data_IF_647368270731
#
_entry.id   IF_647368270731
#
_cell.length_a   1.000
_cell.length_b   1.000
_cell.length_c   1.000
_cell.angle_alpha   90.00
_cell.angle_beta   90.00
_cell.angle_gamma   90.00
#
_symmetry.space_group_name_H-M   'P 1'
#
loop_
_entity.id
_entity.type
_entity.pdbx_description
1 polymer ?
#
# COMPACT_ATOMS: atom_id res chain seq x y z
N UNK A 1 -9.22 11.62 -17.59
CA UNK A 1 -8.83 11.61 -16.40
C UNK A 1 -8.86 9.88 -16.19
N UNK A 2 -7.47 9.34 -16.03
CA UNK A 2 -7.64 7.91 -15.91
C UNK A 2 -6.20 7.69 -14.66
N UNK A 3 -6.56 6.33 -13.94
CA UNK A 3 -5.85 5.51 -13.13
C UNK A 3 -5.72 4.15 -12.62
N UNK A 4 -4.35 3.52 -12.74
CA UNK A 4 -4.71 2.37 -12.26
C UNK A 4 -3.61 1.86 -10.97
N UNK A 5 -3.76 0.97 -10.69
CA UNK A 5 -2.44 0.22 -9.05
C UNK A 5 -2.95 -1.31 -9.18
N UNK A 6 -1.71 -1.82 -9.47
CA UNK A 6 -1.04 -3.00 -9.01
C UNK A 6 -0.37 -3.06 -7.11
N UNK A 7 -0.94 -4.48 -6.78
CA UNK A 7 -0.61 -4.56 -5.56
C UNK A 7 -0.39 -5.82 -5.55
N UNK A 8 1.01 -6.21 -4.83
CA UNK A 8 1.42 -7.46 -4.11
C UNK A 8 1.56 -7.60 -2.97
N UNK A 9 1.18 -8.81 -2.20
CA UNK A 9 1.79 -9.19 -0.71
C UNK A 9 2.02 -10.10 -0.50
N UNK A 10 2.66 -10.60 0.03
CA UNK A 10 3.41 -11.95 0.42
C UNK A 10 3.41 -12.31 2.22
N UNK A 11 3.04 -13.01 2.64
CA UNK A 11 3.01 -13.52 4.12
C UNK A 11 4.52 -14.14 4.66
N UNK A 12 5.55 -13.83 4.90
CA UNK A 12 6.96 -14.52 4.83
C UNK A 12 6.78 -15.83 5.94
N UNK A 13 5.77 -15.54 6.81
CA UNK A 13 5.51 -16.65 7.98
C UNK A 13 4.57 -17.79 7.86
N UNK A 14 4.09 -17.99 6.50
CA UNK A 14 3.50 -18.69 5.90
C UNK A 14 2.05 -19.10 6.20
N UNK A 15 1.74 -18.00 6.67
CA UNK A 15 -0.15 -17.67 6.72
C UNK A 15 -0.90 -17.61 5.29
N UNK A 16 -2.04 -17.92 5.29
CA UNK A 16 -2.82 -17.41 4.52
C UNK A 16 -3.65 -16.14 4.59
N UNK A 17 -4.36 -15.82 3.91
CA UNK A 17 -5.13 -14.51 3.66
C UNK A 17 -6.59 -15.24 3.59
N UNK A 18 -7.28 -14.99 4.16
CA UNK A 18 -8.80 -15.52 3.97
C UNK A 18 -9.41 -14.58 3.14
N UNK A 19 -9.71 -15.40 2.09
CA UNK A 19 -11.00 -14.37 1.16
C UNK A 19 -11.90 -14.99 0.84
N UNK A 20 -13.48 -14.03 0.86
CA UNK A 20 -14.21 -14.10 1.16
C UNK A 20 -15.58 -13.63 0.51
N UNK A 21 -16.21 -13.59 -0.52
CA UNK A 21 -17.14 -12.81 -1.47
C UNK A 21 -16.04 -11.64 -1.59
N UNK A 22 -15.24 -11.76 -2.79
CA UNK A 22 -14.75 -11.06 -3.56
C UNK A 22 -13.17 -10.20 -2.04
N UNK A 23 -13.44 -10.20 -0.99
CA UNK A 23 -12.87 -9.78 -0.10
C UNK A 23 -12.04 -10.56 0.68
N UNK A 24 -10.55 -10.05 0.72
CA UNK A 24 -9.47 -10.19 1.55
C UNK A 24 -9.82 -9.66 2.72
N UNK A 25 -9.54 -10.50 3.74
CA UNK A 25 -9.22 -10.04 5.31
C UNK A 25 -8.60 -10.46 5.59
N UNK A 26 -8.04 -9.82 6.91
CA UNK A 26 -6.65 -9.88 7.85
C UNK A 26 -6.21 -11.14 7.77
N UNK A 27 -5.01 -11.03 7.84
CA UNK A 27 -4.11 -12.43 8.58
C UNK A 27 -4.43 -12.66 9.80
N UNK A 28 -4.89 -13.96 10.08
CA UNK A 28 -4.23 -14.38 11.42
C UNK A 28 -3.45 -15.24 12.02
N UNK A 29 -2.65 -14.63 12.80
CA UNK A 29 -1.00 -15.57 13.28
C UNK A 29 -1.15 -16.91 13.56
N UNK A 30 -0.62 -17.86 13.33
CA UNK A 30 -0.44 -19.27 13.60
C UNK A 30 -0.01 -19.59 14.77
N UNK A 31 1.20 -18.51 15.02
CA UNK A 31 2.37 -18.55 15.97
C UNK A 31 2.28 -17.43 17.12
N UNK A 32 2.85 -17.67 18.32
CA UNK A 32 2.63 -16.64 19.44
C UNK A 32 3.75 -15.75 18.68
N UNK A 33 4.36 -15.73 17.81
CA UNK A 33 6.04 -15.18 17.03
C UNK A 33 4.97 -14.01 16.12
N UNK A 34 3.28 -14.06 16.00
CA UNK A 34 3.07 -13.11 15.50
C UNK A 34 3.07 -13.80 13.84
N UNK A 35 2.26 -12.79 13.11
CA UNK A 35 2.86 -13.11 11.22
C UNK A 35 3.30 -11.41 10.61
N UNK A 36 4.13 -12.14 9.59
CA UNK A 36 4.90 -10.59 8.93
C UNK A 36 4.29 -10.91 7.37
N UNK A 37 3.70 -9.91 7.09
CA UNK A 37 3.53 -9.78 5.71
C UNK A 37 4.25 -8.67 5.11
N UNK A 38 4.74 -8.41 3.78
CA UNK A 38 5.31 -7.70 2.86
C UNK A 38 4.47 -7.58 1.64
N UNK A 39 4.40 -5.96 1.54
CA UNK A 39 3.66 -5.50 0.31
C UNK A 39 4.19 -4.31 -0.40
N UNK A 40 3.88 -4.62 -1.88
CA UNK A 40 4.19 -3.87 -2.64
C UNK A 40 3.24 -2.98 -3.30
N UNK A 41 3.07 -1.87 -3.61
CA UNK A 41 1.60 -1.02 -4.23
C UNK A 41 2.53 -0.35 -5.54
N UNK A 42 2.41 -0.21 -6.84
CA UNK A 42 2.71 0.54 -7.46
C UNK A 42 1.11 1.54 -8.23
N UNK A 43 1.28 2.60 -8.15
CA UNK A 43 -0.28 3.28 -8.44
C UNK A 43 0.18 4.30 -9.64
N UNK A 44 -0.37 4.51 -10.43
CA UNK A 44 -0.28 5.48 -11.61
C UNK A 44 -1.33 6.17 -11.51
N UNK A 45 -1.56 7.52 -11.45
CA UNK A 45 -3.03 8.23 -11.53
C UNK A 45 -2.33 9.77 -12.90
N UNK A 46 -3.03 9.56 -13.99
CA UNK A 46 -3.17 10.82 -14.77
C UNK A 46 -4.62 11.53 -15.07
N UNK A 47 -3.68 12.78 -14.55
CA UNK A 47 -5.14 13.84 -14.17
C UNK A 47 -5.13 14.76 -15.83
N UNK A 48 -4.58 14.61 -16.54
CA UNK A 48 -4.56 15.37 -17.82
C UNK A 48 -5.59 14.53 -18.63
N UNK A 49 -6.61 15.48 -19.52
CA UNK A 49 -7.85 15.53 -20.02
C UNK A 49 -8.11 16.21 -20.83
N UNK A 50 -8.11 16.36 -22.25
CA UNK A 50 -8.85 17.56 -23.35
C UNK A 50 -7.65 18.57 -22.90
N UNK A 51 -8.57 19.76 -22.67
CA UNK A 51 -7.85 21.24 -21.81
C UNK A 51 -7.39 21.34 -20.92
N UNK A 52 -7.72 19.79 -19.85
CA UNK A 52 -7.41 20.23 -18.65
C UNK A 52 -5.55 19.48 -18.40
N UNK A 53 -5.23 20.29 -17.98
CA UNK A 53 -3.57 19.90 -17.51
C UNK A 53 -3.42 19.90 -15.91
N UNK A 54 -4.01 18.26 -15.26
CA UNK A 54 -3.82 18.03 -13.84
C UNK A 54 -2.18 17.72 -13.79
N UNK A 55 -1.54 17.06 -14.50
CA UNK A 55 -0.23 16.19 -14.18
C UNK A 55 -0.66 14.73 -13.94
N UNK A 56 1.01 13.99 -13.98
CA UNK A 56 0.64 12.67 -13.40
C UNK A 56 1.64 12.49 -12.24
N UNK A 57 1.09 11.42 -11.64
CA UNK A 57 1.69 10.84 -10.51
C UNK A 57 1.85 9.47 -10.35
N UNK A 58 2.86 8.96 -10.28
CA UNK A 58 3.42 7.50 -10.30
C UNK A 58 3.60 7.34 -8.94
N UNK A 59 3.35 6.07 -7.94
CA UNK A 59 3.87 6.42 -6.44
C UNK A 59 4.31 4.38 -6.72
N UNK A 60 5.36 4.24 -5.96
CA UNK A 60 5.58 2.88 -5.74
C UNK A 60 5.71 3.12 -3.76
N UNK A 61 4.94 1.77 -3.64
CA UNK A 61 4.69 1.95 -2.07
C UNK A 61 5.43 0.57 -1.56
N UNK A 62 6.25 0.68 -0.29
CA UNK A 62 6.73 -0.63 -0.09
C UNK A 62 6.33 -0.73 1.71
N UNK A 63 5.69 -2.05 2.13
CA UNK A 63 5.15 -1.86 3.04
C UNK A 63 5.43 -3.25 3.75
N UNK A 64 5.29 -3.16 5.14
CA UNK A 64 5.59 -4.15 5.84
C UNK A 64 4.39 -3.83 7.34
N UNK A 65 3.71 -5.18 7.11
CA UNK A 65 2.63 -5.49 8.59
C UNK A 65 2.83 -6.49 9.21
N UNK A 66 3.07 -6.20 10.29
CA UNK A 66 3.07 -7.21 11.58
C UNK A 66 1.68 -7.18 12.43
N UNK A 67 1.31 -8.96 12.56
CA UNK A 67 0.13 -9.00 13.12
C UNK A 67 0.89 -9.84 14.27
N UNK A 68 0.91 -8.84 15.66
CA UNK A 68 0.78 -9.38 16.50
C UNK A 68 -0.28 -10.21 16.96
N UNK A 69 -0.95 -10.09 17.58
CA UNK A 69 -2.52 -10.01 17.90
C UNK A 69 -3.32 -10.86 16.64
N UNK A 70 -4.80 -11.49 16.73
CA UNK A 70 -5.30 -11.45 16.23
C UNK A 70 -6.43 -9.99 16.09
N UNK A 71 -6.56 -9.48 16.93
CA UNK A 71 -6.87 -7.99 17.28
C UNK A 71 -5.59 -6.85 17.28
N UNK A 72 -4.46 -7.29 16.76
CA UNK A 72 -3.76 -6.27 16.71
C UNK A 72 -2.45 -6.19 15.88
N UNK A 73 -2.29 -5.20 14.98
CA UNK A 73 -1.51 -5.34 13.55
C UNK A 73 -0.98 -3.62 13.95
N UNK A 74 0.81 -3.50 13.34
CA UNK A 74 1.52 -2.56 13.34
C UNK A 74 1.52 -2.72 11.61
N UNK A 75 1.88 -1.61 10.65
CA UNK A 75 1.85 -1.60 10.05
C UNK A 75 3.27 -0.06 9.48
N UNK A 76 3.80 -0.36 8.92
CA UNK A 76 4.90 0.63 7.77
C UNK A 76 4.82 0.63 6.75
N UNK A 77 4.57 2.13 6.39
CA UNK A 77 5.36 1.85 4.74
C UNK A 77 5.97 3.14 4.38
N UNK A 78 7.07 2.90 3.17
CA UNK A 78 7.49 3.96 2.58
C UNK A 78 7.03 3.68 1.16
N UNK A 79 6.55 5.04 0.86
CA UNK A 79 6.19 5.71 -0.19
C UNK A 79 6.96 6.83 -1.53
N UNK A 80 7.41 5.87 -2.42
CA UNK A 80 8.70 6.93 -3.54
C UNK A 80 7.13 7.26 -4.23
N UNK A 81 7.62 8.66 -4.42
CA UNK A 81 6.74 9.39 -5.58
C UNK A 81 7.40 9.95 -6.73
N UNK A 82 6.90 9.97 -7.42
CA UNK A 82 7.36 11.10 -8.99
C UNK A 82 5.87 11.60 -9.53
N UNK A 83 6.01 12.81 -9.42
CA UNK A 83 4.74 13.92 -9.62
C UNK A 83 5.64 14.45 -10.54
N UNK A 84 4.83 14.63 -11.71
CA UNK A 84 4.91 15.85 -12.97
C UNK A 84 3.15 16.47 -13.11
N UNK A 85 4.17 17.78 -12.42
CA UNK A 85 2.98 18.95 -12.42
C UNK A 85 2.73 19.55 -13.78
N UNK A 86 1.38 20.25 -13.49
CA UNK A 86 0.86 20.77 -15.20
C UNK A 86 2.58 21.75 -15.27
N UNK A 87 2.21 22.85 -14.36
CA UNK A 87 3.51 23.30 -14.76
C UNK A 87 4.60 22.81 -15.20
N UNK A 88 4.90 21.51 -15.25
CA UNK A 88 6.15 20.76 -16.24
C UNK A 88 7.42 20.94 -15.04
N UNK A 89 7.29 21.08 -14.31
CA UNK A 89 7.72 20.72 -12.79
C UNK A 89 7.80 19.26 -12.53
N UNK A 90 8.67 18.43 -12.14
CA UNK A 90 8.96 16.89 -11.41
C UNK A 90 9.35 17.15 -9.78
N UNK A 91 8.68 16.23 -9.00
CA UNK A 91 9.22 16.21 -7.67
C UNK A 91 9.16 14.88 -7.37
N UNK A 92 10.13 14.68 -7.15
CA UNK A 92 10.26 13.09 -6.27
C UNK A 92 10.45 12.90 -4.68
N UNK A 93 9.28 13.07 -4.38
CA UNK A 93 9.65 13.52 -2.62
C UNK A 93 9.08 11.74 -2.27
N UNK A 94 9.40 11.64 -1.39
CA UNK A 94 9.48 9.96 -0.41
C UNK A 94 8.58 10.32 1.33
N UNK A 95 7.58 10.05 1.11
CA UNK A 95 7.15 9.70 2.42
C UNK A 95 7.30 8.66 3.10
N UNK A 96 6.78 8.37 4.66
CA UNK A 96 6.98 7.27 5.03
C UNK A 96 5.37 7.24 6.13
N UNK A 97 5.11 6.15 6.74
CA UNK A 97 3.86 6.39 7.47
C UNK A 97 4.20 4.58 8.74
N UNK A 98 3.24 5.11 9.53
CA UNK A 98 3.43 3.96 10.80
C UNK A 98 1.88 4.21 11.09
N UNK A 99 1.43 3.23 11.27
CA UNK A 99 0.18 2.95 11.88
C UNK A 99 0.17 1.55 13.26
N UNK A 100 -0.64 1.76 13.98
CA UNK A 100 -1.16 0.30 14.61
C UNK A 100 -2.87 0.90 14.52
N UNK A 101 -2.99 -0.49 15.03
CA UNK A 101 -4.73 -1.07 14.75
C UNK A 101 -5.01 -2.10 15.46
N UNK A 102 -5.64 -1.90 16.39
CA UNK A 102 -6.77 -2.65 17.19
C UNK A 102 -8.20 -2.70 16.96
N UNK A 103 -8.28 -4.32 16.66
CA UNK A 103 -10.01 -4.67 16.59
C UNK A 103 -10.31 -4.82 17.91
N UNK A 104 -11.81 -4.42 18.00
CA UNK A 104 -12.48 -4.64 19.46
C UNK A 104 -13.80 -5.66 19.17
#
# INVERSE_FOLDING_TARGET
FSGYHFQLSYVLTGESRSYKNGLFSGVKPSKESGAIEVAARYSVTDLNDGTVFGGEQKNLTLGVNYYLLNNLRFMGNIVFSDIDTPSGVTEEPIGFGVRAQYHF
#
